data_IF_839885533725
#
_entry.id   IF_839885533725
#
_cell.length_a   1.000
_cell.length_b   1.000
_cell.length_c   1.000
_cell.angle_alpha   90.00
_cell.angle_beta   90.00
_cell.angle_gamma   90.00
#
_symmetry.space_group_name_H-M   'P 1'
#
loop_
_entity.id
_entity.type
_entity.pdbx_description
1 polymer ?
#
# COMPACT_ATOMS: atom_id res chain seq x y z
N UNK A 1 16.28 14.68 -11.18
CA UNK A 1 16.47 13.26 -10.95
C UNK A 1 14.43 12.75 -10.75
N UNK A 2 14.82 11.64 -10.16
CA UNK A 2 13.55 10.76 -9.90
C UNK A 2 13.33 11.05 -8.30
N UNK A 3 12.29 11.71 -7.85
CA UNK A 3 12.05 11.51 -6.38
C UNK A 3 11.88 9.81 -6.31
N UNK A 4 12.42 9.50 -4.94
CA UNK A 4 12.06 7.97 -4.36
C UNK A 4 11.53 8.35 -3.22
N UNK A 5 10.61 7.50 -2.55
CA UNK A 5 9.72 7.57 -1.17
C UNK A 5 10.31 6.41 -0.81
N UNK A 6 11.11 5.52 0.42
CA UNK A 6 11.03 4.70 0.81
C UNK A 6 10.09 5.23 2.34
N UNK A 7 9.23 4.36 2.34
CA UNK A 7 8.09 4.05 3.65
C UNK A 7 8.18 2.75 4.16
N UNK A 8 8.68 3.22 5.42
CA UNK A 8 8.20 1.91 6.56
C UNK A 8 7.03 2.18 7.06
N UNK A 9 6.22 1.41 6.59
CA UNK A 9 4.45 1.09 6.61
C UNK A 9 3.98 1.28 8.14
N UNK A 10 4.69 -0.01 8.96
CA UNK A 10 4.52 0.31 10.21
C UNK A 10 4.57 1.25 11.28
N UNK A 11 5.74 1.64 10.78
CA UNK A 11 6.06 3.18 11.67
C UNK A 11 5.54 4.27 11.14
N UNK A 12 5.03 5.01 10.01
CA UNK A 12 4.24 5.81 9.14
C UNK A 12 2.45 5.52 9.55
N UNK A 13 2.16 4.62 9.94
CA UNK A 13 1.09 4.15 10.47
C UNK A 13 0.91 4.95 11.90
N UNK A 14 1.98 4.06 12.41
CA UNK A 14 1.75 4.83 14.17
C UNK A 14 2.28 6.02 14.63
N UNK A 15 2.59 6.59 13.77
CA UNK A 15 2.66 8.00 13.41
C UNK A 15 1.72 8.90 13.14
N UNK A 16 0.40 8.26 12.53
CA UNK A 16 -0.60 9.00 11.74
C UNK A 16 -1.73 9.34 12.94
N UNK A 17 -2.15 10.73 12.29
CA UNK A 17 -3.44 10.95 13.64
C UNK A 17 -3.96 11.68 12.53
N UNK A 18 -5.32 12.25 12.94
CA UNK A 18 -6.48 12.79 12.37
C UNK A 18 -5.84 14.13 11.26
N UNK A 19 -4.78 14.75 12.24
CA UNK A 19 -4.44 16.51 12.31
C UNK A 19 -2.89 16.38 11.01
N UNK A 20 -2.29 15.18 11.14
CA UNK A 20 -1.36 15.36 10.20
C UNK A 20 -1.56 14.09 8.91
N UNK A 21 -3.10 13.36 9.00
CA UNK A 21 -3.26 12.76 7.44
C UNK A 21 -2.65 12.91 6.34
N UNK A 22 -3.84 14.21 6.40
CA UNK A 22 -4.19 14.80 5.02
C UNK A 22 -2.79 14.88 4.31
N UNK A 23 -1.85 15.79 5.06
CA UNK A 23 -0.93 16.03 4.31
C UNK A 23 0.19 14.99 4.46
N UNK A 24 0.64 13.79 4.88
CA UNK A 24 0.92 12.80 4.71
C UNK A 24 0.65 12.16 3.69
N UNK A 25 -0.84 12.13 3.41
CA UNK A 25 -1.26 10.90 2.31
C UNK A 25 -1.12 11.60 1.09
N UNK A 26 -1.12 13.16 0.93
CA UNK A 26 -1.20 13.85 -0.31
C UNK A 26 0.07 14.15 -0.68
N UNK A 27 1.40 14.27 0.08
CA UNK A 27 2.68 14.19 -0.05
C UNK A 27 3.10 12.34 -0.53
N UNK A 28 3.01 11.73 -0.07
CA UNK A 28 3.13 10.61 -0.24
C UNK A 28 2.51 9.53 -1.71
N UNK A 29 0.97 9.92 -1.84
CA UNK A 29 0.63 9.43 -3.56
C UNK A 29 1.16 10.18 -4.29
N UNK A 30 1.70 11.07 -4.39
CA UNK A 30 2.79 12.08 -5.74
C UNK A 30 3.77 11.70 -5.72
N UNK A 31 4.38 10.65 -4.67
CA UNK A 31 5.92 10.72 -5.43
C UNK A 31 5.97 9.77 -6.42
N UNK A 32 6.91 10.14 -7.36
CA UNK A 32 7.37 9.47 -8.28
C UNK A 32 7.72 8.03 -8.04
N UNK A 33 8.04 7.77 -6.96
CA UNK A 33 8.40 6.35 -6.87
C UNK A 33 8.07 6.10 -5.70
N UNK A 34 7.33 5.07 -5.13
CA UNK A 34 7.39 4.58 -3.90
C UNK A 34 7.25 3.28 -3.39
N UNK A 35 8.21 2.88 -1.94
CA UNK A 35 8.35 1.92 -1.50
C UNK A 35 7.47 1.76 -0.42
N UNK A 36 6.45 0.86 -0.22
CA UNK A 36 5.85 0.68 0.75
C UNK A 36 6.51 -0.80 1.84
N UNK A 37 7.46 -0.09 2.75
CA UNK A 37 8.27 -1.23 2.76
C UNK A 37 7.34 -1.92 4.33
N UNK A 38 7.80 -3.16 4.51
CA UNK A 38 6.56 -3.92 5.56
C UNK A 38 5.51 -3.80 5.60
N UNK A 39 4.67 -4.00 4.93
CA UNK A 39 3.19 -4.05 4.76
C UNK A 39 2.56 -5.26 5.36
N UNK A 40 1.56 -5.25 6.16
CA UNK A 40 1.03 -6.30 7.46
C UNK A 40 1.52 -6.49 7.91
N UNK A 41 2.89 -5.53 8.51
CA UNK A 41 3.22 -5.42 10.08
C UNK A 41 2.57 -4.63 10.90
N UNK A 42 1.93 -3.59 10.42
CA UNK A 42 1.21 -2.74 11.12
C UNK A 42 -0.22 -3.25 12.07
N UNK A 43 -0.39 -2.98 12.78
CA UNK A 43 -1.80 -2.80 13.51
C UNK A 43 -2.73 -2.44 12.47
N UNK A 44 -3.79 -3.06 12.12
CA UNK A 44 -5.05 -2.77 10.70
C UNK A 44 -6.18 -2.00 11.67
N UNK A 45 -6.87 -1.22 11.16
CA UNK A 45 -8.05 -0.68 11.44
C UNK A 45 -8.98 -0.04 9.80
N UNK A 46 -10.01 -0.36 10.27
CA UNK A 46 -10.96 0.57 8.84
C UNK A 46 -10.43 1.72 8.17
N UNK A 47 -10.43 2.32 9.18
CA UNK A 47 -9.87 4.32 8.69
C UNK A 47 -8.52 3.81 8.19
N UNK A 48 -7.33 3.30 8.84
CA UNK A 48 -6.02 3.13 7.98
C UNK A 48 -6.69 2.62 6.61
N UNK A 49 -6.92 1.27 6.74
CA UNK A 49 -6.95 0.63 5.23
C UNK A 49 -7.59 1.47 4.17
N UNK A 50 -8.89 2.19 4.55
CA UNK A 50 -9.92 2.62 3.49
C UNK A 50 -9.77 4.26 3.60
N UNK A 51 -9.29 5.14 4.59
CA UNK A 51 -8.81 6.36 4.26
C UNK A 51 -7.18 6.84 3.93
N UNK A 52 -6.78 6.30 4.14
CA UNK A 52 -5.30 5.96 3.84
C UNK A 52 -4.38 5.42 2.71
N UNK A 53 -4.49 3.95 3.01
CA UNK A 53 -3.91 2.76 1.80
C UNK A 53 -4.61 3.11 0.92
N UNK A 54 -6.25 3.00 1.00
CA UNK A 54 -6.56 2.48 -0.41
C UNK A 54 -6.53 4.24 -1.10
N UNK A 55 -6.51 5.23 -0.44
CA UNK A 55 -6.50 6.01 -0.99
C UNK A 55 -4.73 6.12 -1.88
N UNK A 56 -4.30 6.48 -1.42
CA UNK A 56 -2.79 6.35 -1.99
C UNK A 56 -2.99 5.13 -2.80
N UNK A 57 -2.99 4.11 -2.73
CA UNK A 57 -3.07 3.18 -3.80
C UNK A 57 -3.74 3.17 -5.35
N UNK A 58 -4.69 3.66 -5.04
CA UNK A 58 -5.92 4.26 -5.96
C UNK A 58 -5.74 5.69 -6.57
N UNK A 59 -4.96 6.62 -6.00
CA UNK A 59 -4.37 7.40 -6.67
C UNK A 59 -3.22 6.87 -7.87
N UNK A 60 -2.24 6.06 -7.41
CA UNK A 60 -0.96 6.03 -8.02
C UNK A 60 -1.39 5.06 -9.15
N UNK A 61 -2.17 3.87 -8.76
CA UNK A 61 -3.04 2.97 -10.04
C UNK A 61 -3.58 3.81 -11.35
N UNK A 62 -4.35 4.83 -10.95
CA UNK A 62 -4.49 6.00 -11.92
C UNK A 62 -3.68 7.00 -12.64
N UNK A 63 -2.71 7.18 -11.64
CA UNK A 63 -1.62 7.59 -12.63
C UNK A 63 -0.30 7.59 -12.91
N UNK A 64 -0.50 5.67 -12.68
CA UNK A 64 0.89 4.95 -13.26
C UNK A 64 2.21 5.17 -12.50
N UNK A 65 2.22 5.41 -11.43
CA UNK A 65 3.21 6.02 -10.68
C UNK A 65 3.82 4.69 -10.45
N UNK A 66 5.09 4.27 -10.16
CA UNK A 66 5.52 2.89 -9.88
C UNK A 66 5.63 2.92 -8.39
N UNK A 67 5.11 1.88 -7.73
CA UNK A 67 4.65 1.34 -6.34
C UNK A 67 5.24 0.41 -6.27
N UNK A 68 6.13 -0.39 -5.23
CA UNK A 68 7.02 -1.35 -4.66
C UNK A 68 6.60 -2.09 -3.52
N UNK A 69 6.27 -2.90 -3.34
CA UNK A 69 5.86 -3.58 -1.92
C UNK A 69 7.34 -4.62 -0.64
N UNK A 70 7.34 -4.44 -0.06
CA UNK A 70 7.96 -5.24 0.77
C UNK A 70 6.84 -6.18 1.66
N UNK A 71 6.80 -7.29 2.05
CA UNK A 71 6.14 -7.81 3.15
C UNK A 71 6.71 -9.13 3.82
N UNK A 72 6.02 -9.73 4.85
CA UNK A 72 6.59 -10.96 5.19
C UNK A 72 5.15 -11.83 5.00
N UNK A 73 4.21 -11.18 4.43
CA UNK A 73 3.15 -12.10 4.19
C UNK A 73 3.11 -12.29 2.63
N UNK A 74 2.29 -13.25 2.60
CA UNK A 74 1.59 -14.09 1.47
C UNK A 74 0.45 -13.40 0.71
N UNK A 75 0.41 -13.16 -0.33
CA UNK A 75 -1.12 -12.45 -0.83
C UNK A 75 -1.99 -12.42 0.11
N UNK A 76 -2.56 -13.60 0.02
CA UNK A 76 -3.75 -14.16 0.60
C UNK A 76 -3.81 -13.65 2.60
N UNK A 77 -2.28 -14.03 3.29
CA UNK A 77 -1.96 -13.48 4.39
C UNK A 77 -2.81 -12.25 4.36
N UNK A 78 -1.52 -11.46 3.30
CA UNK A 78 -1.92 -9.70 3.87
C UNK A 78 -3.59 -9.43 3.63
N UNK A 79 -4.37 -10.19 2.31
CA UNK A 79 -5.49 -9.88 2.29
C UNK A 79 -6.48 -10.08 3.68
N UNK A 80 -6.23 -11.31 4.23
CA UNK A 80 -6.54 -11.63 5.59
C UNK A 80 -6.27 -10.51 6.79
N UNK A 81 -5.55 -10.08 6.71
CA UNK A 81 -4.49 -9.25 7.56
C UNK A 81 -5.51 -7.40 7.75
N UNK A 82 -5.87 -7.35 6.05
CA UNK A 82 -6.24 -6.44 5.50
C UNK A 82 -7.73 -6.45 6.20
N UNK A 83 -8.44 -7.53 6.05
CA UNK A 83 -9.79 -7.44 6.53
C UNK A 83 -10.17 -8.12 7.66
N UNK A 84 -9.42 -8.11 8.71
CA UNK A 84 -9.76 -7.83 10.27
C UNK A 84 -9.77 -6.87 10.79
N UNK A 85 -10.69 -6.18 11.43
CA UNK A 85 -10.57 -5.05 12.13
C UNK A 85 -11.37 -5.22 13.44
N UNK A 86 -11.66 -4.28 14.38
CA UNK A 86 -11.97 -4.73 15.85
C UNK A 86 -13.12 -4.75 15.28
N UNK A 87 -14.18 -4.12 14.46
CA UNK A 87 -15.30 -4.35 13.93
C UNK A 87 -16.03 -5.42 13.71
N UNK A 88 -15.05 -6.16 12.70
CA UNK A 88 -15.63 -7.54 11.61
C UNK A 88 -14.66 -8.03 11.28
N UNK A 89 -14.86 -8.84 10.54
CA UNK A 89 -14.43 -9.46 9.37
C UNK A 89 -14.74 -8.82 8.11
N UNK A 90 -13.92 -7.82 7.38
CA UNK A 90 -14.25 -6.60 6.17
C UNK A 90 -13.56 -7.86 4.88
N UNK A 91 -14.48 -8.85 4.05
CA UNK A 91 -13.39 -9.26 3.22
C UNK A 91 -13.45 -7.96 1.81
N UNK A 92 -14.71 -7.41 1.48
CA UNK A 92 -14.95 -6.42 0.65
C UNK A 92 -13.79 -5.55 0.67
N UNK A 93 -14.07 -4.61 1.85
CA UNK A 93 -13.14 -3.56 1.46
C UNK A 93 -11.16 -4.36 1.61
N UNK A 94 -11.10 -5.48 1.97
CA UNK A 94 -9.70 -5.92 1.91
C UNK A 94 -9.62 -6.47 0.83
N UNK A 95 -10.83 -6.67 -0.09
CA UNK A 95 -10.25 -7.19 -1.55
C UNK A 95 -10.28 -5.92 -2.47
N UNK A 96 -11.04 -4.64 -2.29
CA UNK A 96 -10.49 -3.73 -3.00
C UNK A 96 -8.74 -3.52 -2.82
N UNK A 97 -8.78 -3.24 -1.45
CA UNK A 97 -6.95 -2.60 -1.84
C UNK A 97 -6.41 -3.75 -2.09
N UNK A 98 -6.34 -5.26 -2.35
CA UNK A 98 -5.78 -5.92 -2.77
C UNK A 98 -5.75 -6.17 -4.09
N UNK A 99 -7.15 -5.59 -4.70
CA UNK A 99 -6.85 -5.17 -6.42
C UNK A 99 -5.92 -4.21 -6.49
N UNK A 100 -5.67 -3.24 -5.80
CA UNK A 100 -5.10 -2.48 -6.34
C UNK A 100 -3.15 -2.90 -5.78
N UNK A 101 -3.01 -3.52 -5.05
CA UNK A 101 -1.77 -4.12 -4.18
C UNK A 101 -1.43 -4.82 -5.57
N UNK A 102 -2.20 -5.72 -6.20
CA UNK A 102 -1.85 -6.63 -7.31
C UNK A 102 -1.50 -6.19 -8.42
N UNK A 103 -2.50 -5.13 -9.05
CA UNK A 103 -2.53 -4.45 -10.42
C UNK A 103 -1.07 -3.78 -10.05
N UNK A 104 -0.40 -3.01 -8.77
CA UNK A 104 0.57 -2.39 -9.07
C UNK A 104 1.58 -3.19 -8.63
N UNK A 105 1.82 -4.43 -8.27
CA UNK A 105 3.15 -5.34 -8.05
C UNK A 105 2.91 -5.93 -9.57
N UNK A 106 2.49 -6.34 -10.28
CA UNK A 106 2.25 -7.25 -11.55
C UNK A 106 3.22 -6.26 -12.16
N UNK A 107 2.50 -4.99 -12.93
CA UNK A 107 3.64 -3.40 -13.17
C UNK A 107 4.94 -3.58 -13.14
N UNK A 108 5.25 -3.82 -11.71
CA UNK A 108 6.68 -3.56 -11.29
C UNK A 108 6.80 -5.66 -11.89
N UNK A 109 6.25 -6.45 -11.86
CA UNK A 109 7.40 -7.58 -11.90
C UNK A 109 7.43 -8.00 -13.68
N UNK A 110 6.17 -7.41 -14.67
CA UNK A 110 6.78 -7.42 -15.55
C UNK A 110 7.95 -6.29 -16.40
N UNK A 111 8.45 -5.39 -16.12
CA UNK A 111 9.32 -4.95 -15.88
C UNK A 111 10.57 -5.97 -15.57
N UNK A 112 10.08 -5.97 -14.40
CA UNK A 112 11.34 -7.06 -13.28
C UNK A 112 11.57 -8.38 -14.64
N UNK A 113 10.62 -8.55 -15.03
CA UNK A 113 10.68 -10.42 -15.79
C UNK A 113 11.81 -9.79 -17.03
N UNK A 114 10.80 -8.70 -17.80
CA UNK A 114 11.96 -8.06 -18.99
C UNK A 114 13.09 -8.29 -18.71
N UNK A 115 13.95 -7.50 -17.68
CA UNK A 115 14.97 -7.68 -17.15
C UNK A 115 15.97 -8.72 -16.49
N UNK A 116 15.13 -9.89 -15.91
CA UNK A 116 15.57 -10.75 -15.41
C UNK A 116 15.87 -12.19 -16.24
N UNK A 117 15.09 -12.72 -16.98
CA UNK A 117 15.15 -13.90 -18.00
C UNK A 117 15.58 -14.68 -17.00
N UNK A 118 14.71 -15.14 -15.24
CA UNK A 118 15.42 -16.09 -14.91
C UNK A 118 14.24 -17.40 -15.56
#
# INVERSE_FOLDING_TARGET
GISTTLLHYPTFISDLDFDNAKVWVNEIKASQVLVLDDIGAEQNNAWVRDSILQVILQHRMQENLPTFFTSNLRMEELEQHLAETKRADEIWPAKRVMERVKYLAEEMRLEGTNRRHD
#
